data_IF_147750826202
#
_entry.id   IF_147750826202
#
_cell.length_a   1.000
_cell.length_b   1.000
_cell.length_c   1.000
_cell.angle_alpha   90.00
_cell.angle_beta   90.00
_cell.angle_gamma   90.00
#
_symmetry.space_group_name_H-M   'P 1'
#
loop_
_entity.id
_entity.type
_entity.pdbx_description
1 polymer ?
#
# COMPACT_ATOMS: atom_id res chain seq x y z
N UNK A 1 -1.01 -8.81 -1.71
CA UNK A 1 -0.46 -7.83 -0.69
C UNK A 1 -1.34 -7.76 0.43
N UNK A 2 -0.82 -7.16 1.84
CA UNK A 2 -1.32 -7.87 2.67
C UNK A 2 -2.11 -5.91 3.87
N UNK A 3 -1.98 -5.02 2.79
CA UNK A 3 -2.21 -4.03 3.50
C UNK A 3 -3.91 -3.13 2.79
N UNK A 4 -4.90 -2.68 3.56
CA UNK A 4 -5.36 -1.84 2.71
C UNK A 4 -5.54 -0.28 3.64
N UNK A 5 -5.72 0.70 2.69
CA UNK A 5 -5.72 2.06 3.31
C UNK A 5 -6.93 2.67 2.51
N UNK A 6 -7.44 3.84 3.56
CA UNK A 6 -7.99 4.38 2.55
C UNK A 6 -7.67 6.10 2.74
N UNK A 7 -7.78 6.74 2.13
CA UNK A 7 -7.46 8.69 2.09
C UNK A 7 -8.24 9.15 1.99
N UNK A 8 -8.53 10.40 2.54
CA UNK A 8 -9.52 11.83 2.48
C UNK A 8 -8.60 13.07 1.77
N UNK A 9 -8.41 13.25 1.03
CA UNK A 9 -8.16 14.48 0.59
C UNK A 9 -8.70 15.57 0.72
N UNK A 10 -9.92 15.47 1.62
CA UNK A 10 -10.09 16.99 2.23
C UNK A 10 -9.63 17.17 3.25
N UNK A 11 -8.91 16.29 3.96
CA UNK A 11 -8.00 16.35 5.22
C UNK A 11 -6.45 17.23 5.01
N UNK A 12 -6.47 17.73 5.97
CA UNK A 12 -4.42 18.47 5.57
C UNK A 12 -3.66 17.44 5.24
N UNK A 13 -2.38 17.63 4.80
CA UNK A 13 -1.35 17.04 4.47
C UNK A 13 -0.65 16.11 5.89
N UNK A 14 -0.64 15.47 5.84
CA UNK A 14 0.18 14.17 6.91
C UNK A 14 -1.68 13.46 7.92
N UNK A 15 -2.62 14.16 7.70
CA UNK A 15 -3.85 13.70 7.96
C UNK A 15 -4.88 12.70 7.04
N UNK A 16 -4.51 12.13 6.46
CA UNK A 16 -5.05 11.48 5.32
C UNK A 16 -5.82 10.43 5.61
N UNK A 17 -4.44 9.73 5.95
CA UNK A 17 -5.04 8.44 6.54
C UNK A 17 -6.51 8.34 7.27
N UNK A 18 -7.39 7.53 7.08
CA UNK A 18 -8.75 7.27 7.63
C UNK A 18 -8.40 5.46 8.34
N UNK A 19 -9.09 4.82 7.67
CA UNK A 19 -8.52 3.18 7.97
C UNK A 19 -7.51 2.74 7.33
N UNK A 20 -6.39 2.19 8.31
CA UNK A 20 -5.08 1.62 7.77
C UNK A 20 -5.14 0.24 8.39
N UNK A 21 -5.63 -1.06 7.87
CA UNK A 21 -5.70 -2.13 8.02
C UNK A 21 -4.85 -3.11 7.22
N UNK A 22 -4.36 -4.40 8.15
CA UNK A 22 -3.39 -5.30 7.85
C UNK A 22 -3.46 -6.87 8.19
N UNK A 23 -3.34 -7.60 7.29
CA UNK A 23 -3.95 -8.59 7.39
C UNK A 23 -2.81 -9.61 8.17
N UNK A 24 -3.36 -9.98 9.45
CA UNK A 24 -3.06 -10.51 10.50
C UNK A 24 -1.96 -11.47 9.89
N UNK A 25 -1.03 -11.23 10.87
CA UNK A 25 0.08 -12.69 10.75
C UNK A 25 0.09 -14.02 12.30
N UNK A 26 -0.82 -13.41 13.11
CA UNK A 26 -0.75 -14.22 14.28
C UNK A 26 -2.16 -14.90 14.37
N UNK A 27 -2.86 -15.59 13.23
CA UNK A 27 -3.51 -15.83 13.30
C UNK A 27 -4.09 -16.97 13.00
N UNK A 28 -5.31 -17.53 12.67
CA UNK A 28 -5.26 -18.99 12.21
C UNK A 28 -6.22 -18.74 10.97
N UNK A 29 -7.22 -17.76 10.84
CA UNK A 29 -7.38 -17.36 9.51
C UNK A 29 -6.84 -15.92 8.95
N UNK A 30 -6.31 -15.96 8.06
CA UNK A 30 -5.99 -14.49 8.14
C UNK A 30 -7.60 -13.37 7.82
N UNK A 31 -7.31 -12.30 8.63
CA UNK A 31 -8.32 -11.52 8.42
C UNK A 31 -7.59 -10.03 8.49
N UNK A 32 -8.09 -8.78 7.81
CA UNK A 32 -7.52 -7.30 7.98
C UNK A 32 -7.89 -6.99 9.26
N UNK A 33 -7.08 -6.25 10.07
CA UNK A 33 -7.42 -5.99 11.25
C UNK A 33 -6.55 -3.99 11.48
N UNK A 34 -7.15 -3.64 12.06
CA UNK A 34 -6.61 -2.05 12.30
C UNK A 34 -5.42 -2.20 12.34
N UNK A 35 -4.68 -1.24 11.66
CA UNK A 35 -3.27 -0.78 12.74
C UNK A 35 -2.93 -0.35 13.50
N UNK A 36 -2.40 -1.11 14.84
CA UNK A 36 -2.13 -0.48 16.03
C UNK A 36 -0.57 0.54 16.33
N UNK A 37 -1.27 1.04 16.94
CA UNK A 37 0.20 2.39 17.32
C UNK A 37 1.40 1.61 17.79
N UNK A 38 1.16 0.96 18.90
CA UNK A 38 2.17 0.19 19.44
C UNK A 38 2.22 -1.00 19.14
N UNK A 39 2.23 -1.56 17.63
CA UNK A 39 2.36 -3.03 17.41
C UNK A 39 3.41 -3.38 16.61
N UNK A 40 4.33 -3.87 16.80
CA UNK A 40 5.34 -4.32 15.47
C UNK A 40 4.98 -5.27 14.22
N UNK A 41 4.94 -4.46 13.34
CA UNK A 41 4.85 -5.23 12.48
C UNK A 41 5.91 -5.24 10.71
N UNK A 42 6.23 -6.71 10.31
CA UNK A 42 7.18 -6.48 9.26
C UNK A 42 6.62 -6.24 7.88
N UNK A 43 7.53 -5.68 7.41
CA UNK A 43 6.84 -5.26 5.62
C UNK A 43 7.99 -5.64 5.13
N UNK A 44 7.71 -5.92 3.87
CA UNK A 44 8.84 -6.34 2.77
C UNK A 44 8.29 -5.03 1.89
N UNK A 45 9.71 -4.05 1.58
CA UNK A 45 9.65 -3.41 0.61
C UNK A 45 10.95 -3.20 -0.10
N UNK A 46 11.45 -2.42 -1.64
CA UNK A 46 11.85 -2.10 -1.92
C UNK A 46 13.56 -1.45 -1.19
N UNK A 47 14.94 -2.13 -1.55
CA UNK A 47 16.01 -1.60 -0.84
C UNK A 47 15.89 -0.12 -0.68
N UNK A 48 15.02 0.60 -2.18
CA UNK A 48 15.22 2.10 -2.31
C UNK A 48 14.78 2.83 -1.16
N UNK A 49 13.44 2.25 -0.94
CA UNK A 49 12.48 2.95 0.04
C UNK A 49 12.89 2.50 1.46
N UNK A 50 13.44 1.12 1.84
CA UNK A 50 14.09 1.16 3.21
C UNK A 50 15.56 2.41 3.18
N UNK A 51 16.05 2.55 2.46
CA UNK A 51 17.26 3.38 2.70
C UNK A 51 16.71 4.69 2.29
N UNK A 52 15.44 4.97 2.61
CA UNK A 52 14.68 7.03 2.32
C UNK A 52 14.94 7.34 1.22
N UNK A 53 14.80 6.45 0.05
CA UNK A 53 14.01 6.59 -1.63
C UNK A 53 12.58 7.24 -1.28
N UNK A 54 12.42 8.72 -2.45
CA UNK A 54 11.42 9.38 -2.30
C UNK A 54 11.19 10.02 -0.80
N UNK A 55 11.77 10.40 0.27
CA UNK A 55 12.16 10.93 1.18
C UNK A 55 11.65 9.91 2.25
N UNK A 56 11.16 8.90 1.91
CA UNK A 56 10.55 7.97 2.92
C UNK A 56 12.04 7.68 4.38
N UNK A 57 11.88 8.51 4.84
CA UNK A 57 12.71 8.31 6.47
C UNK A 57 11.56 7.21 7.63
N UNK A 58 12.68 6.47 8.36
CA UNK A 58 12.40 5.43 9.23
C UNK A 58 12.90 6.22 10.24
N UNK A 59 12.80 6.08 11.28
CA UNK A 59 13.19 6.12 13.10
C UNK A 59 14.79 4.78 12.95
N UNK A 60 15.54 5.29 13.78
CA UNK A 60 16.82 4.53 13.91
C UNK A 60 16.95 3.13 14.73
N UNK A 61 15.21 2.78 15.21
CA UNK A 61 15.14 1.40 15.72
C UNK A 61 14.62 1.03 15.02
N UNK A 62 14.09 0.89 14.15
CA UNK A 62 13.74 0.49 12.77
C UNK A 62 14.71 -0.71 12.14
N UNK A 63 14.55 -2.00 12.63
CA UNK A 63 15.00 -2.91 11.56
C UNK A 63 15.13 -3.02 10.52
N UNK A 64 16.36 -3.24 9.85
CA UNK A 64 16.12 -2.82 8.27
C UNK A 64 16.73 -4.24 7.99
N UNK A 65 16.30 -5.35 7.39
CA UNK A 65 17.06 -6.09 6.17
C UNK A 65 17.17 -5.98 5.02
N UNK A 66 18.10 -5.74 4.70
CA UNK A 66 18.45 -5.89 2.92
C UNK A 66 19.17 -7.23 2.52
N UNK A 67 19.28 -7.66 3.21
CA UNK A 67 20.21 -9.38 2.11
C UNK A 67 19.00 -9.91 1.58
N UNK A 68 17.77 -9.09 0.89
CA UNK A 68 16.98 -9.94 -0.01
C UNK A 68 17.28 -10.52 -1.24
N UNK A 69 16.44 -10.96 -1.94
CA UNK A 69 16.09 -11.15 -2.76
C UNK A 69 16.42 -10.21 -3.85
N UNK A 70 16.69 -10.60 -5.44
CA UNK A 70 16.83 -9.49 -6.37
C UNK A 70 15.50 -9.47 -6.82
N UNK A 71 15.07 -8.12 -7.07
CA UNK A 71 13.61 -7.68 -7.64
C UNK A 71 13.29 -8.11 -8.39
N UNK A 72 13.79 -8.35 -9.75
CA UNK A 72 13.81 -9.07 -10.91
C UNK A 72 13.84 -10.23 -10.72
N UNK A 73 14.49 -11.35 -10.12
CA UNK A 73 14.28 -12.44 -10.24
C UNK A 73 12.83 -12.91 -9.48
N UNK A 74 12.64 -11.98 -7.70
CA UNK A 74 11.34 -12.44 -7.58
C UNK A 74 10.49 -12.85 -8.24
N UNK A 75 9.89 -11.02 -9.18
CA UNK A 75 9.07 -10.93 -10.22
C UNK A 75 9.30 -11.93 -11.59
N UNK A 76 10.00 -12.15 -11.51
CA UNK A 76 10.04 -13.32 -12.82
C UNK A 76 9.99 -14.77 -12.36
N UNK A 77 10.10 -14.98 -11.12
CA UNK A 77 9.84 -16.17 -10.69
C UNK A 77 8.47 -16.32 -10.12
N UNK A 78 7.96 -15.31 -10.00
CA UNK A 78 6.12 -14.51 -9.79
C UNK A 78 5.12 -15.17 -10.96
N UNK A 79 6.12 -14.26 -11.84
CA UNK A 79 5.67 -14.87 -13.38
C UNK A 79 5.29 -16.13 -13.68
N UNK A 80 6.12 -16.73 -13.95
CA UNK A 80 6.13 -18.12 -14.07
C UNK A 80 5.64 -19.35 -13.57
N UNK A 81 5.33 -18.74 -12.00
CA UNK A 81 4.53 -19.96 -11.36
C UNK A 81 3.13 -19.41 -12.00
N UNK A 82 2.79 -18.06 -11.70
CA UNK A 82 1.08 -18.06 -11.61
C UNK A 82 0.83 -17.38 -13.26
N UNK A 83 1.45 -17.83 -13.98
CA UNK A 83 1.01 -17.42 -15.74
C UNK A 83 -0.31 -18.67 -15.65
N UNK A 84 -1.68 -18.13 -16.55
CA UNK A 84 -1.46 -16.46 -17.43
C UNK A 84 -2.21 -15.58 -16.15
N UNK A 85 -1.19 -14.55 -15.68
CA UNK A 85 -1.37 -13.80 -14.85
C UNK A 85 -2.75 -12.87 -14.59
N UNK A 86 -3.79 -12.58 -13.44
CA UNK A 86 -5.11 -12.31 -13.53
C UNK A 86 -5.46 -11.19 -11.95
N UNK A 87 -4.54 -10.74 -12.49
CA UNK A 87 -5.07 -9.66 -11.02
C UNK A 87 -6.00 -8.56 -11.43
N UNK A 88 -6.96 -8.52 -10.40
CA UNK A 88 -8.04 -7.22 -11.08
C UNK A 88 -8.21 -6.24 -9.33
N UNK A 89 -8.83 -5.48 -9.46
CA UNK A 89 -8.66 -3.90 -8.86
C UNK A 89 -9.31 -4.64 -7.15
N UNK A 90 -8.83 -4.50 -6.04
CA UNK A 90 -9.15 -5.83 -4.84
C UNK A 90 -9.71 -4.51 -3.76
N UNK A 91 -9.67 -3.35 -4.22
CA UNK A 91 -9.56 -2.07 -3.10
C UNK A 91 -8.53 -1.78 -1.96
N UNK A 92 -7.11 -2.28 -2.72
CA UNK A 92 -6.77 -1.83 -1.52
C UNK A 92 -6.11 -0.72 -0.90
N UNK A 93 -6.33 0.37 -2.32
CA UNK A 93 -5.77 1.65 -1.82
C UNK A 93 -7.12 2.31 -2.34
N UNK A 94 -8.23 3.37 -1.29
CA UNK A 94 -9.26 3.93 -2.01
C UNK A 94 -8.85 5.53 -1.29
N UNK A 95 -9.28 5.89 -2.34
CA UNK A 95 -8.98 7.42 -2.24
C UNK A 95 -10.35 8.48 -2.20
N UNK A 96 -10.90 8.95 -0.96
CA UNK A 96 -11.80 10.03 -0.72
C UNK A 96 -11.57 10.97 -1.41
N UNK A 97 -12.55 12.05 -2.34
CA UNK A 97 -12.08 13.91 -2.21
C UNK A 97 -11.10 13.87 -2.61
N UNK A 98 -10.14 12.94 -4.19
CA UNK A 98 -9.42 12.77 -4.55
C UNK A 98 -9.70 13.34 -6.36
N UNK A 99 -10.01 14.81 -7.02
CA UNK A 99 -10.49 15.40 -7.49
C UNK A 99 -9.42 15.24 -8.90
N UNK A 100 -9.94 14.68 -10.41
CA UNK A 100 -9.10 14.38 -11.37
C UNK A 100 -8.64 15.90 -11.72
N UNK A 101 -6.90 15.95 -11.84
CA UNK A 101 -6.79 17.15 -12.65
C UNK A 101 -7.31 17.47 -13.81
N UNK A 102 -7.47 18.57 -14.13
CA UNK A 102 -7.42 19.01 -15.41
C UNK A 102 -6.80 18.45 -16.15
N UNK A 103 -6.40 18.14 -17.88
CA UNK A 103 -5.68 17.48 -18.59
C UNK A 103 -5.05 16.46 -18.44
N UNK A 104 -5.58 15.25 -17.16
CA UNK A 104 -4.60 14.36 -16.52
C UNK A 104 -4.81 13.34 -17.43
N UNK A 105 -3.80 12.77 -18.06
CA UNK A 105 -4.10 11.24 -18.98
C UNK A 105 -3.59 10.30 -18.65
N UNK A 106 -3.48 9.86 -17.00
CA UNK A 106 -3.46 9.12 -16.65
C UNK A 106 -4.23 8.67 -15.55
N UNK A 107 -4.65 6.83 -15.40
CA UNK A 107 -5.71 6.32 -14.67
C UNK A 107 -5.47 6.38 -13.25
N UNK A 108 -5.49 7.36 -12.54
CA UNK A 108 -5.27 7.78 -11.19
C UNK A 108 -6.59 6.73 -11.05
N UNK A 109 -6.07 7.04 -9.54
CA UNK A 109 -7.62 6.38 -8.55
C UNK A 109 -8.40 7.73 -7.75
N UNK A 110 -9.73 7.97 -8.98
CA UNK A 110 -10.40 9.04 -8.70
C UNK A 110 -11.72 8.28 -8.70
N UNK A 111 -12.04 8.62 -7.50
CA UNK A 111 -13.61 8.14 -6.75
C UNK A 111 -14.51 8.70 -7.76
N UNK A 112 -15.37 8.82 -9.10
CA UNK A 112 -16.62 9.41 -9.69
C UNK A 112 -17.40 9.75 -8.48
N UNK A 113 -17.76 11.11 -8.61
CA UNK A 113 -18.52 11.93 -8.21
C UNK A 113 -19.98 11.48 -7.59
N UNK A 114 -19.97 10.29 -6.37
CA UNK A 114 -21.16 10.30 -5.79
C UNK A 114 -22.68 11.52 -5.91
N UNK A 115 -22.07 12.48 -6.30
CA UNK A 115 -23.71 13.63 -5.67
C UNK A 115 -24.68 13.17 -7.12
N UNK A 116 -24.51 12.23 -7.79
CA UNK A 116 -25.78 12.06 -8.55
C UNK A 116 -26.55 10.68 -8.34
N UNK A 117 -27.27 10.91 -6.91
CA UNK A 117 -28.74 9.93 -6.16
C UNK A 117 -29.44 10.65 -5.82
#
# INVERSE_FOLDING_TARGET
>A
AGIRVAYNFACRAFHRVVPLEILCANCSIPKYEPVRWKKTYKIVTTNYIANGGDGFTFDTDVKKETEGAIDNEVVTEYIRKMSPIKQAEEGRVVMYNNKRPAGATSGGLYPADQSQG
#
